data_IF_530095084468
#
_entry.id   IF_530095084468
#
_cell.length_a   1.000
_cell.length_b   1.000
_cell.length_c   1.000
_cell.angle_alpha   90.00
_cell.angle_beta   90.00
_cell.angle_gamma   90.00
#
_symmetry.space_group_name_H-M   'P 1'
#
loop_
_entity.id
_entity.type
_entity.pdbx_description
1 polymer ?
#
# COMPACT_ATOMS: atom_id res chain seq x y z
N UNK A 1 -13.25 12.62 -14.98
CA UNK A 1 -12.18 11.78 -15.31
C UNK A 1 -12.52 10.22 -16.25
N UNK A 2 -11.47 10.19 -17.16
CA UNK A 2 -11.50 9.14 -17.59
C UNK A 2 -11.12 7.63 -16.73
N UNK A 3 -12.63 6.37 -16.87
CA UNK A 3 -11.67 5.38 -16.02
C UNK A 3 -10.57 4.55 -16.68
N UNK A 4 -9.62 4.56 -17.54
CA UNK A 4 -8.34 4.08 -17.20
C UNK A 4 -7.21 4.89 -16.57
N UNK A 5 -7.50 6.21 -16.11
CA UNK A 5 -6.46 7.13 -15.74
C UNK A 5 -6.96 6.74 -13.88
N UNK A 6 -7.89 6.42 -13.48
CA UNK A 6 -8.31 6.10 -12.43
C UNK A 6 -8.01 4.79 -11.94
N UNK A 7 -8.04 3.71 -12.85
CA UNK A 7 -6.78 2.56 -12.59
C UNK A 7 -5.39 3.28 -12.90
N UNK A 8 -4.99 3.41 -13.26
CA UNK A 8 -3.28 4.00 -13.09
C UNK A 8 -3.15 5.05 -12.00
N UNK A 9 -4.65 5.56 -11.44
CA UNK A 9 -4.27 6.09 -10.38
C UNK A 9 -4.06 5.27 -9.12
N UNK A 10 -4.53 4.21 -9.03
CA UNK A 10 -5.11 3.21 -7.99
C UNK A 10 -3.95 2.31 -8.03
N UNK A 11 -3.13 2.36 -9.47
CA UNK A 11 -2.20 1.10 -9.49
C UNK A 11 -0.53 2.18 -9.31
N UNK A 12 -0.74 3.29 -9.25
CA UNK A 12 0.30 3.77 -8.39
C UNK A 12 0.71 3.58 -6.63
N UNK A 13 -0.40 3.62 -6.12
CA UNK A 13 -0.38 3.09 -4.72
C UNK A 13 -0.50 1.83 -4.19
N UNK A 14 -0.73 1.01 -5.57
CA UNK A 14 -1.10 -0.74 -4.53
C UNK A 14 0.81 -1.40 -4.63
N UNK A 15 1.18 -1.26 -5.65
CA UNK A 15 2.33 -1.90 -5.96
C UNK A 15 3.37 -1.45 -6.87
N UNK A 16 4.81 -1.20 -6.50
CA UNK A 16 6.12 -0.88 -7.25
C UNK A 16 6.67 -1.95 -7.51
N UNK A 17 7.83 -1.99 -8.64
CA UNK A 17 8.68 -3.33 -8.97
C UNK A 17 9.30 -3.20 -7.47
N UNK A 18 9.93 -2.23 -6.59
CA UNK A 18 10.78 -2.55 -5.50
C UNK A 18 9.63 -3.49 -4.35
N UNK A 19 8.50 -3.44 -4.73
CA UNK A 19 7.56 -3.89 -3.68
C UNK A 19 7.93 -5.68 -3.91
N UNK A 20 7.45 -6.44 -4.83
CA UNK A 20 7.69 -7.26 -4.86
C UNK A 20 9.21 -8.26 -4.81
N UNK A 21 10.07 -7.94 -4.54
CA UNK A 21 11.56 -7.90 -4.16
C UNK A 21 11.07 -8.82 -2.82
N UNK A 22 11.28 -7.86 -1.82
CA UNK A 22 10.80 -8.55 -0.15
C UNK A 22 10.36 -9.75 -0.36
N UNK A 23 9.27 -9.74 -0.65
CA UNK A 23 8.47 -11.11 -0.41
C UNK A 23 8.92 -12.56 -1.65
N UNK A 24 9.94 -12.15 -2.43
CA UNK A 24 10.71 -12.86 -2.80
C UNK A 24 11.84 -13.46 -2.31
N UNK A 25 11.94 -12.30 -1.23
CA UNK A 25 13.50 -12.37 -0.58
C UNK A 25 12.90 -13.16 0.77
N UNK A 26 11.69 -13.46 0.78
CA UNK A 26 11.25 -14.04 2.25
C UNK A 26 10.41 -15.40 1.79
N UNK A 27 10.28 -15.74 0.81
CA UNK A 27 9.13 -16.68 0.46
C UNK A 27 9.80 -17.33 -1.06
N UNK A 28 11.24 -16.97 -1.52
CA UNK A 28 11.76 -17.60 -2.90
C UNK A 28 10.52 -18.11 -3.78
N UNK A 29 11.00 -18.80 -4.60
CA UNK A 29 9.98 -19.18 -5.97
C UNK A 29 8.98 -19.09 -5.55
N UNK A 30 8.79 -20.03 -4.23
CA UNK A 30 7.04 -20.35 -3.94
C UNK A 30 6.10 -18.75 -3.51
N UNK A 31 6.71 -17.99 -3.82
CA UNK A 31 5.96 -16.63 -3.37
C UNK A 31 5.34 -16.12 -4.77
N UNK A 32 5.80 -16.65 -5.95
CA UNK A 32 4.91 -16.62 -7.58
C UNK A 32 3.74 -17.74 -7.57
N UNK A 33 3.90 -18.37 -6.84
CA UNK A 33 2.60 -19.31 -6.24
C UNK A 33 1.90 -18.71 -5.23
N UNK A 34 2.57 -17.85 -4.60
CA UNK A 34 1.20 -17.31 -3.56
C UNK A 34 0.72 -15.77 -3.83
N UNK A 35 1.24 -15.05 -4.81
CA UNK A 35 0.42 -14.32 -6.03
C UNK A 35 -0.48 -14.86 -6.72
N UNK A 36 -0.40 -15.64 -7.35
CA UNK A 36 -1.63 -16.15 -8.30
C UNK A 36 -2.61 -16.27 -6.88
N UNK A 37 -2.20 -17.17 -5.49
CA UNK A 37 -3.96 -17.17 -4.74
C UNK A 37 -4.04 -16.24 -4.06
N UNK A 38 -3.40 -15.32 -4.06
CA UNK A 38 -3.49 -13.94 -3.38
C UNK A 38 -4.72 -13.21 -3.84
N UNK A 39 -4.14 -13.06 -5.35
CA UNK A 39 -4.58 -12.56 -6.66
C UNK A 39 -6.65 -12.78 -6.67
N UNK A 40 -6.20 -14.01 -6.71
CA UNK A 40 -7.57 -15.03 -7.09
C UNK A 40 -8.47 -15.11 -5.28
N UNK A 41 -8.01 -15.10 -4.88
CA UNK A 41 -8.76 -15.27 -3.13
C UNK A 41 -8.90 -13.96 -2.87
N UNK A 42 -8.09 -12.81 -3.14
CA UNK A 42 -8.12 -11.72 -2.34
C UNK A 42 -8.43 -10.44 -3.09
N UNK A 43 -7.63 -10.03 -4.03
CA UNK A 43 -7.09 -9.15 -4.76
C UNK A 43 -8.73 -8.76 -6.07
N UNK A 44 -8.49 -10.00 -6.33
CA UNK A 44 -10.33 -9.42 -7.20
C UNK A 44 -11.46 -9.51 -6.58
N UNK A 45 -11.44 -10.17 -5.71
CA UNK A 45 -12.83 -10.16 -4.93
C UNK A 45 -12.47 -8.33 -4.23
N UNK A 46 -11.42 -8.67 -4.02
CA UNK A 46 -11.51 -7.10 -2.77
C UNK A 46 -12.23 -5.84 -4.11
N UNK A 47 -11.52 -5.93 -4.80
CA UNK A 47 -11.57 -4.35 -6.03
C UNK A 47 -12.56 -4.77 -6.74
N UNK A 48 -13.77 -5.88 -6.48
CA UNK A 48 -14.83 -5.79 -7.22
C UNK A 48 -15.57 -5.85 -6.30
N UNK A 49 -15.41 -5.95 -4.24
CA UNK A 49 -16.53 -5.25 -3.31
C UNK A 49 -16.14 -3.71 -3.25
N UNK A 50 -14.70 -3.10 -3.47
CA UNK A 50 -14.67 -2.09 -3.54
C UNK A 50 -15.35 -1.36 -5.20
N UNK A 51 -15.83 -1.96 -5.88
CA UNK A 51 -16.67 -1.52 -7.07
C UNK A 51 -17.87 -1.36 -6.73
N UNK A 52 -18.41 -2.38 -6.31
CA UNK A 52 -19.94 -2.50 -5.92
C UNK A 52 -19.60 -1.67 -4.61
N UNK A 53 -19.62 -0.87 -3.95
CA UNK A 53 -19.58 0.04 -2.23
C UNK A 53 -19.30 0.91 -2.87
N UNK A 54 -18.71 1.25 -4.10
CA UNK A 54 -18.36 2.64 -4.88
C UNK A 54 -19.72 3.31 -5.50
N UNK A 55 -20.35 1.54 -5.96
CA UNK A 55 -21.24 2.12 -7.11
C UNK A 55 -22.58 2.03 -6.24
N UNK A 56 -22.83 1.59 -5.12
CA UNK A 56 -23.91 1.82 -4.06
C UNK A 56 -23.77 3.21 -3.19
N UNK A 57 -23.00 3.82 -3.19
CA UNK A 57 -23.06 5.01 -2.68
C UNK A 57 -22.39 5.98 -3.29
N UNK A 58 -22.46 6.03 -4.73
CA UNK A 58 -22.08 6.89 -5.35
C UNK A 58 -22.46 8.35 -5.74
N UNK A 59 -24.01 8.21 -4.99
CA UNK A 59 -24.51 9.31 -5.23
C UNK A 59 -24.32 10.94 -4.37
N UNK A 60 -23.63 10.85 -3.74
CA UNK A 60 -23.27 11.55 -2.33
C UNK A 60 -21.67 12.46 -2.24
N UNK A 61 -21.99 13.87 -2.40
CA UNK A 61 -20.88 14.19 -2.81
C UNK A 61 -19.71 14.13 -1.08
N UNK A 62 -20.02 13.60 -0.21
CA UNK A 62 -19.56 13.07 0.91
C UNK A 62 -19.13 11.30 0.76
N UNK A 63 -18.61 10.74 -0.31
CA UNK A 63 -18.97 9.02 -0.63
C UNK A 63 -17.39 8.73 -0.63
N UNK A 64 -16.61 8.64 1.36
CA UNK A 64 -15.51 7.95 1.68
C UNK A 64 -16.06 6.44 2.20
N UNK A 65 -14.58 5.88 2.42
CA UNK A 65 -14.71 4.69 2.72
C UNK A 65 -15.72 4.87 4.80
N UNK A 66 -15.46 6.18 5.13
CA UNK A 66 -16.05 6.08 6.48
C UNK A 66 -17.74 6.22 6.40
N UNK A 67 -18.26 6.57 5.05
CA UNK A 67 -19.56 7.03 4.87
C UNK A 67 -19.82 5.71 4.28
N UNK A 68 -19.64 4.91 3.58
CA UNK A 68 -19.67 3.36 3.28
C UNK A 68 -19.86 2.69 4.76
N UNK A 69 -19.45 2.55 5.56
CA UNK A 69 -19.40 2.02 6.90
C UNK A 69 -20.45 2.73 7.90
N UNK A 70 -20.71 3.89 7.71
CA UNK A 70 -21.16 4.51 8.71
C UNK A 70 -22.96 4.30 7.95
N UNK A 71 -23.12 4.20 6.66
CA UNK A 71 -24.56 3.78 5.90
C UNK A 71 -24.78 2.38 6.26
N UNK A 72 -23.82 1.46 5.92
CA UNK A 72 -24.16 0.31 5.83
C UNK A 72 -24.52 -0.36 7.22
N UNK A 73 -23.88 0.03 8.29
CA UNK A 73 -24.28 -0.35 9.49
C UNK A 73 -24.81 0.37 10.20
N UNK A 74 -25.64 1.52 9.73
CA UNK A 74 -26.02 2.67 10.48
C UNK A 74 -25.33 3.35 11.83
N UNK A 75 -24.17 2.87 11.79
CA UNK A 75 -22.97 3.39 12.94
C UNK A 75 -22.24 4.38 12.70
N UNK A 76 -22.56 5.83 13.13
CA UNK A 76 -21.35 6.50 13.27
C UNK A 76 -20.12 6.54 13.52
N UNK A 77 -19.72 5.53 14.98
CA UNK A 77 -18.96 5.12 15.36
C UNK A 77 -18.14 4.36 14.96
N UNK A 78 -18.66 3.36 14.16
CA UNK A 78 -17.89 2.25 12.91
C UNK A 78 -17.16 3.13 11.84
N UNK A 79 -18.09 4.47 11.43
CA UNK A 79 -17.60 4.86 10.12
C UNK A 79 -16.54 5.94 11.05
N UNK A 80 -16.45 6.28 11.78
CA UNK A 80 -15.37 6.97 12.78
C UNK A 80 -14.29 5.71 12.51
N UNK A 81 -14.55 4.87 13.17
CA UNK A 81 -13.46 3.75 13.27
C UNK A 81 -12.86 3.40 11.87
N UNK A 82 -13.36 3.15 11.07
CA UNK A 82 -12.98 2.99 9.49
C UNK A 82 -12.20 4.32 9.30
N UNK A 83 -12.54 5.26 9.26
CA UNK A 83 -12.01 6.75 8.63
C UNK A 83 -10.22 6.67 9.64
N UNK A 84 -10.59 6.47 11.08
CA UNK A 84 -9.09 6.32 11.54
C UNK A 84 -7.99 5.36 11.70
N UNK A 85 -8.68 4.33 11.32
CA UNK A 85 -7.67 2.47 11.16
C UNK A 85 -7.52 2.74 9.35
N UNK A 86 -8.29 3.50 8.36
CA UNK A 86 -7.62 4.11 7.22
C UNK A 86 -6.64 4.65 6.98
N UNK A 87 -6.57 5.85 8.01
CA UNK A 87 -5.53 6.89 8.14
C UNK A 87 -4.52 6.22 8.57
N UNK A 88 -4.64 5.56 9.76
CA UNK A 88 -4.07 5.03 10.60
C UNK A 88 -2.42 4.08 9.39
N UNK A 89 -3.36 3.18 9.32
CA UNK A 89 -2.78 1.74 8.18
C UNK A 89 -1.84 2.60 6.78
N UNK A 90 -2.32 3.71 6.44
CA UNK A 90 -1.33 4.42 5.66
C UNK A 90 -0.13 4.92 6.16
N UNK A 91 0.09 5.22 7.43
CA UNK A 91 0.90 5.87 7.94
C UNK A 91 1.99 5.30 7.52
N UNK A 92 2.37 3.96 8.20
CA UNK A 92 3.88 3.17 8.21
C UNK A 92 4.16 3.08 6.05
N UNK A 93 3.15 3.48 5.56
CA UNK A 93 3.62 3.22 3.82
C UNK A 93 3.75 4.69 3.29
N UNK A 94 3.51 5.70 3.60
CA UNK A 94 3.79 7.03 3.46
C UNK A 94 5.49 7.24 3.78
N UNK A 95 5.47 6.74 4.65
CA UNK A 95 7.00 6.76 5.99
C UNK A 95 8.12 5.94 4.88
N UNK A 96 7.35 4.79 4.21
CA UNK A 96 8.32 4.03 3.30
C UNK A 96 8.50 4.32 1.49
N UNK A 97 7.19 4.79 1.26
CA UNK A 97 7.31 5.37 -0.01
C UNK A 97 8.38 6.83 -0.30
N UNK A 98 8.36 7.77 1.04
CA UNK A 98 9.26 8.58 1.32
C UNK A 98 10.38 8.35 1.23
N UNK A 99 10.83 7.07 1.61
CA UNK A 99 12.34 6.12 2.46
C UNK A 99 12.94 5.87 0.98
N UNK A 100 11.96 5.32 -0.12
CA UNK A 100 12.21 4.85 -1.22
C UNK A 100 12.62 6.07 -2.23
N UNK A 101 11.75 7.40 -1.96
CA UNK A 101 12.01 8.22 -3.01
C UNK A 101 13.92 8.84 -2.90
N UNK A 102 13.67 8.65 -1.29
CA UNK A 102 15.45 9.00 -1.21
C UNK A 102 16.22 8.33 -1.61
N UNK A 103 16.32 7.26 -1.67
CA UNK A 103 16.99 6.19 -2.26
C UNK A 103 16.87 6.23 -3.39
N UNK A 104 15.86 6.52 -4.44
CA UNK A 104 15.78 6.64 -5.83
C UNK A 104 16.93 8.12 -6.40
N UNK A 105 16.62 9.22 -5.34
CA UNK A 105 17.75 9.93 -5.79
C UNK A 105 19.34 9.82 -5.61
N UNK A 106 19.10 8.80 -4.61
CA UNK A 106 20.68 8.81 -4.23
C UNK A 106 21.31 7.82 -5.37
N UNK A 107 20.58 7.04 -5.68
CA UNK A 107 20.81 6.09 -7.27
C UNK A 107 20.93 7.08 -8.36
N UNK A 108 20.23 7.80 -8.03
CA UNK A 108 20.10 9.09 -9.31
C UNK A 108 21.79 9.80 -9.59
N UNK A 109 22.14 10.08 -8.25
CA UNK A 109 22.99 11.10 -7.82
C UNK A 109 24.33 9.91 -7.81
N UNK A 110 25.00 9.33 -6.90
CA UNK A 110 25.68 8.51 -6.57
C UNK A 110 26.01 7.19 -7.72
N UNK A 111 24.74 6.57 -8.67
CA UNK A 111 24.75 5.24 -9.48
C UNK A 111 25.53 3.59 -8.50
N UNK A 112 25.30 3.89 -7.14
CA UNK A 112 25.62 2.51 -6.39
C UNK A 112 24.73 2.88 -5.32
N UNK A 113 24.71 1.35 -4.14
CA UNK A 113 24.76 1.52 -2.91
C UNK A 113 25.21 2.26 -1.68
N UNK A 114 25.96 2.99 -2.00
CA UNK A 114 26.43 3.43 -0.87
C UNK A 114 25.88 4.80 0.06
N UNK A 115 24.77 4.61 0.00
CA UNK A 115 23.78 5.71 0.63
C UNK A 115 24.30 4.90 2.29
N UNK A 116 23.78 3.75 2.56
CA UNK A 116 23.98 3.54 4.17
C UNK A 116 25.74 3.61 4.18
N UNK A 117 26.25 3.89 3.70
CA UNK A 117 27.58 3.96 3.99
C UNK A 117 27.83 5.41 4.63
N UNK A 118 27.06 6.57 3.82
CA UNK A 118 27.65 8.00 3.75
C UNK A 118 26.71 8.63 4.58
N UNK A 119 25.58 8.23 5.12
CA UNK A 119 24.53 8.82 6.08
C UNK A 119 24.30 7.58 7.02
N UNK A 120 24.18 8.36 8.40
CA UNK A 120 22.92 7.86 9.86
C UNK A 120 21.69 7.66 9.43
N UNK A 121 21.09 6.69 10.20
CA UNK A 121 19.66 6.17 10.41
C UNK A 121 18.93 7.84 10.64
N UNK A 122 19.35 8.69 11.26
CA UNK A 122 18.66 9.85 12.07
C UNK A 122 18.83 10.91 10.88
N UNK A 123 19.76 11.14 10.46
CA UNK A 123 20.31 11.26 8.98
C UNK A 123 18.93 11.50 7.81
N UNK A 124 19.03 9.94 7.47
CA UNK A 124 18.07 9.76 6.86
C UNK A 124 16.96 9.95 6.99
N UNK A 125 16.33 9.43 8.25
CA UNK A 125 15.11 9.81 8.84
C UNK A 125 14.78 11.24 8.04
N UNK A 126 15.59 12.42 8.94
CA UNK A 126 15.41 13.68 8.67
C UNK A 126 15.43 14.73 7.34
N UNK A 127 15.96 13.90 6.30
CA UNK A 127 15.80 14.20 5.51
C UNK A 127 14.53 13.28 4.40
N UNK A 128 13.99 11.95 4.91
CA UNK A 128 12.84 11.33 4.34
C UNK A 128 11.69 12.59 4.97
N UNK A 129 12.07 12.66 6.50
CA UNK A 129 10.76 13.67 6.83
C UNK A 129 10.59 15.17 5.74
N UNK A 130 11.90 15.74 5.64
CA UNK A 130 12.13 16.68 5.05
C UNK A 130 10.95 16.87 3.27
N UNK A 131 11.43 15.63 2.94
CA UNK A 131 10.56 14.88 1.50
C UNK A 131 8.76 15.56 2.14
N UNK A 132 8.62 14.59 3.03
CA UNK A 132 6.96 14.62 3.58
C UNK A 132 6.40 16.07 3.89
N UNK A 133 7.14 16.80 4.46
CA UNK A 133 6.65 18.47 4.59
C UNK A 133 7.14 19.04 3.87
N UNK A 134 7.86 18.87 2.70
CA UNK A 134 7.98 19.67 1.39
C UNK A 134 6.78 19.13 0.27
N UNK A 135 6.03 17.51 0.35
CA UNK A 135 4.99 17.60 -0.39
C UNK A 135 3.63 18.42 0.29
N UNK A 136 3.53 18.29 1.64
CA UNK A 136 2.63 18.64 2.40
C UNK A 136 2.34 20.39 2.33
N UNK A 137 3.44 21.13 1.89
CA UNK A 137 3.40 22.33 1.78
C UNK A 137 3.03 22.29 0.46
N UNK A 138 3.43 21.59 -0.94
CA UNK A 138 3.50 21.47 -2.20
C UNK A 138 2.09 21.14 -2.67
N UNK A 139 1.09 20.27 -1.65
CA UNK A 139 -0.11 20.02 -2.36
C UNK A 139 -1.09 20.41 -3.47
N UNK A 140 -0.95 21.66 -2.79
CA UNK A 140 -1.71 22.95 -3.72
C UNK A 140 -1.32 23.14 -4.79
N UNK A 141 0.41 23.31 -5.04
CA UNK A 141 0.74 23.43 -6.52
C UNK A 141 0.10 22.01 -7.11
N UNK A 142 -0.24 20.65 -6.68
CA UNK A 142 0.24 19.55 -7.57
C UNK A 142 -1.71 19.29 -7.64
N UNK A 143 -2.48 19.63 -6.86
CA UNK A 143 -3.72 18.94 -6.81
C UNK A 143 -4.38 18.73 -8.43
N UNK A 144 -3.96 20.05 -9.00
CA UNK A 144 -4.91 19.94 -10.92
C UNK A 144 -4.08 19.06 -11.54
N UNK A 145 -3.23 18.64 -11.31
CA UNK A 145 -2.16 18.09 -12.20
C UNK A 145 -1.97 16.23 -11.47
N UNK A 146 -2.46 16.17 -10.30
CA UNK A 146 -2.08 14.68 -9.50
C UNK A 146 -2.47 13.27 -10.37
N UNK A 147 -3.69 13.23 -11.25
CA UNK A 147 -4.16 12.46 -11.90
C UNK A 147 -3.40 12.37 -13.16
N UNK A 148 -3.07 12.97 -13.78
CA UNK A 148 -1.71 13.34 -14.98
C UNK A 148 -0.95 12.39 -14.43
N UNK A 149 0.09 12.87 -13.39
CA UNK A 149 1.19 12.79 -13.11
C UNK A 149 1.50 11.21 -12.18
N UNK A 150 0.07 11.07 -12.02
CA UNK A 150 -0.16 9.50 -11.19
C UNK A 150 -0.25 8.30 -12.41
N UNK A 151 -0.78 8.85 -13.37
CA UNK A 151 -1.35 7.78 -14.60
C UNK A 151 -0.21 7.78 -15.25
N UNK A 152 0.70 9.03 -15.49
CA UNK A 152 2.12 9.06 -15.94
C UNK A 152 3.30 7.84 -15.67
N UNK A 153 3.26 8.49 -14.03
CA UNK A 153 4.45 7.58 -13.34
C UNK A 153 4.11 5.82 -13.59
N UNK A 154 2.40 5.70 -13.00
CA UNK A 154 2.09 4.70 -13.22
C UNK A 154 2.36 3.67 -14.27
N UNK A 155 2.13 4.15 -15.71
CA UNK A 155 2.27 3.71 -17.06
C UNK A 155 3.89 3.35 -17.33
N UNK A 156 4.80 4.23 -16.53
CA UNK A 156 6.00 3.97 -17.08
C UNK A 156 6.85 3.22 -16.00
N UNK A 157 6.15 3.23 -15.24
CA UNK A 157 6.82 1.59 -14.02
C UNK A 157 6.20 0.67 -14.65
N UNK A 158 4.95 0.28 -15.10
CA UNK A 158 4.70 -0.53 -15.59
C UNK A 158 5.16 -1.25 -17.02
N UNK A 159 5.78 -0.11 -17.82
CA UNK A 159 6.40 -0.26 -18.73
C UNK A 159 7.66 -0.77 -18.46
N UNK A 160 8.42 0.03 -17.75
CA UNK A 160 9.71 -0.52 -16.81
C UNK A 160 9.95 -2.09 -16.25
N UNK A 161 8.27 -2.26 -16.09
CA UNK A 161 8.53 -3.81 -15.25
C UNK A 161 8.59 -4.52 -16.40
N UNK A 162 7.80 -4.25 -17.55
CA UNK A 162 7.16 -5.29 -18.81
C UNK A 162 8.50 -5.30 -19.36
N UNK A 163 9.39 -3.96 -19.85
CA UNK A 163 10.69 -4.29 -19.92
C UNK A 163 11.23 -5.38 -19.51
N UNK A 164 11.92 -5.25 -18.03
CA UNK A 164 12.51 -5.92 -17.53
C UNK A 164 12.39 -7.99 -17.59
N UNK A 165 10.83 -7.82 -17.65
CA UNK A 165 9.98 -8.93 -18.09
C UNK A 165 10.51 -9.92 -19.14
N UNK A 166 10.38 -8.63 -20.34
CA UNK A 166 10.57 -8.71 -21.84
C UNK A 166 11.89 -9.30 -21.87
N UNK A 167 13.16 -8.46 -21.77
CA UNK A 167 14.43 -8.73 -21.81
C UNK A 167 14.92 -9.95 -21.29
N UNK A 168 14.41 -10.11 -19.86
CA UNK A 168 14.96 -11.13 -19.02
C UNK A 168 14.32 -12.73 -19.92
N UNK A 169 13.08 -12.33 -20.28
CA UNK A 169 12.31 -13.95 -21.37
C UNK A 169 13.13 -13.95 -22.07
N UNK A 170 13.60 -13.06 -23.10
CA UNK A 170 14.70 -13.10 -24.23
C UNK A 170 15.94 -13.06 -24.30
N UNK A 171 16.74 -13.26 -22.99
CA UNK A 171 17.56 -13.68 -22.66
C UNK A 171 18.01 -14.95 -22.55
N UNK A 172 16.64 -15.84 -21.75
CA UNK A 172 16.41 -16.98 -21.38
C UNK A 172 16.13 -18.03 -22.26
N UNK A 173 15.68 -17.24 -23.44
CA UNK A 173 15.16 -18.24 -24.90
C UNK A 173 16.53 -18.08 -25.76
N UNK A 174 17.53 -17.21 -25.66
CA UNK A 174 18.84 -16.91 -26.32
C UNK A 174 19.80 -17.70 -25.34
N UNK A 175 19.39 -18.90 -24.27
CA UNK A 175 20.20 -19.52 -23.66
C UNK A 175 20.66 -19.01 -22.40
N UNK A 176 20.59 -17.82 -22.24
CA UNK A 176 21.31 -17.56 -20.69
C UNK A 176 20.47 -18.57 -19.58
N UNK A 177 21.66 -18.21 -18.86
CA UNK A 177 21.25 -19.08 -17.26
C UNK A 177 20.20 -19.01 -16.30
N UNK A 178 18.89 -19.63 -16.08
CA UNK A 178 18.15 -19.47 -15.26
C UNK A 178 19.27 -19.34 -13.71
N UNK A 179 18.95 -18.23 -13.01
CA UNK A 179 19.64 -17.77 -11.36
C UNK A 179 19.58 -19.07 -10.65
N UNK A 180 17.85 -19.29 -10.13
CA UNK A 180 17.69 -19.85 -9.23
C UNK A 180 17.39 -21.22 -9.91
N UNK A 181 18.58 -22.75 -8.52
CA UNK A 181 18.22 -23.50 -9.11
C UNK A 181 18.01 -24.45 -7.42
N UNK A 182 17.36 -25.16 -7.74
CA UNK A 182 16.00 -26.20 -8.87
C UNK A 182 14.94 -24.70 -9.13
N UNK A 183 15.00 -25.10 -10.63
CA UNK A 183 13.76 -24.19 -10.76
C UNK A 183 12.84 -24.94 -11.83
N UNK A 184 12.31 -26.07 -10.83
CA UNK A 184 11.17 -27.34 -11.18
C UNK A 184 9.66 -26.73 -9.98
N UNK A 185 8.81 -27.46 -10.54
CA UNK A 185 7.23 -27.28 -10.20
C UNK A 185 7.44 -27.43 -8.78
N UNK A 186 7.94 -28.17 -7.81
CA UNK A 186 8.17 -28.50 -6.89
C UNK A 186 8.76 -27.10 -6.14
N UNK A 187 9.60 -26.19 -6.19
CA UNK A 187 10.24 -25.13 -5.82
C UNK A 187 9.13 -24.11 -6.03
N UNK A 188 8.27 -23.50 -6.28
CA UNK A 188 6.89 -22.90 -6.72
C UNK A 188 6.03 -23.76 -4.89
N UNK A 189 5.97 -24.49 -5.12
CA UNK A 189 5.29 -24.89 -3.84
C UNK A 189 5.58 -24.77 -2.50
N UNK A 190 4.37 -23.96 -2.03
CA UNK A 190 4.64 -23.61 -0.26
C UNK A 190 5.31 -24.44 0.85
N UNK A 191 5.85 -24.15 1.57
CA UNK A 191 6.08 -25.20 2.95
C UNK A 191 5.14 -24.69 3.94
N UNK A 192 4.03 -23.71 3.95
CA UNK A 192 2.87 -23.49 4.70
C UNK A 192 3.55 -23.98 5.83
N UNK A 193 4.54 -23.20 6.37
CA UNK A 193 5.18 -23.22 7.44
C UNK A 193 4.95 -21.34 7.99
N UNK A 194 5.34 -21.48 9.36
CA UNK A 194 5.33 -19.99 10.39
C UNK A 194 5.81 -19.08 9.12
N UNK A 195 6.65 -19.61 8.91
CA UNK A 195 7.65 -18.28 8.06
C UNK A 195 6.22 -17.65 6.87
N UNK A 196 6.20 -18.86 6.33
CA UNK A 196 4.92 -18.50 5.06
C UNK A 196 3.88 -17.53 5.68
N UNK A 197 2.94 -18.02 6.60
CA UNK A 197 2.00 -17.03 7.12
C UNK A 197 2.43 -15.89 7.80
N UNK A 198 3.35 -15.47 8.32
CA UNK A 198 3.76 -14.33 9.04
C UNK A 198 3.85 -13.46 7.73
N UNK A 199 4.55 -13.93 6.32
CA UNK A 199 4.67 -13.28 5.40
C UNK A 199 3.61 -12.73 4.04
N UNK A 200 2.48 -13.72 4.14
CA UNK A 200 0.98 -13.54 3.88
C UNK A 200 0.50 -12.46 4.09
N UNK A 201 0.44 -11.59 5.16
CA UNK A 201 0.07 -10.31 5.34
C UNK A 201 0.33 -9.43 4.58
N UNK A 202 2.20 -8.99 4.30
CA UNK A 202 3.01 -8.31 3.38
C UNK A 202 2.49 -8.79 1.48
N UNK A 203 1.84 -9.58 1.04
CA UNK A 203 1.41 -10.21 0.36
C UNK A 203 0.14 -9.82 -0.19
N UNK A 204 -0.64 -9.38 0.88
CA UNK A 204 -2.24 -8.95 1.14
C UNK A 204 -1.75 -7.21 0.71
N UNK A 205 -1.06 -6.83 1.94
CA UNK A 205 -1.05 -5.95 1.29
C UNK A 205 -0.44 -5.10 0.37
N UNK A 206 0.11 -5.53 -0.50
CA UNK A 206 0.82 -4.92 -1.44
C UNK A 206 0.26 -5.51 -2.91
N UNK A 207 -1.39 -6.24 -2.91
CA UNK A 207 -2.28 -6.78 -3.00
C UNK A 207 -3.73 -5.99 -3.07
N UNK A 208 -3.44 -4.88 -2.04
CA UNK A 208 -4.69 -4.03 -1.61
C UNK A 208 -4.22 -2.65 -1.89
N UNK A 209 -5.15 -1.84 -1.75
CA UNK A 209 -5.24 0.13 -2.15
C UNK A 209 -6.44 0.32 -3.37
N UNK A 210 -7.65 -0.33 -3.51
CA UNK A 210 -8.19 0.17 -4.75
C UNK A 210 -9.67 1.23 -3.57
N UNK A 211 -9.10 0.86 -2.42
CA UNK A 211 -9.98 2.09 -1.82
C UNK A 211 -9.28 3.53 -1.75
N UNK A 212 -8.81 3.78 -1.91
CA UNK A 212 -7.60 4.76 -2.20
C UNK A 212 -8.05 5.98 -3.02
N UNK A 213 -8.67 5.09 -4.31
CA UNK A 213 -9.50 5.33 -5.38
C UNK A 213 -10.81 6.47 -4.94
N UNK A 214 -11.44 5.76 -3.70
CA UNK A 214 -12.71 6.47 -3.61
C UNK A 214 -12.78 7.79 -3.34
N UNK A 215 -12.50 8.63 -2.92
CA UNK A 215 -12.42 10.15 -3.32
C UNK A 215 -12.35 10.68 -4.50
N UNK A 216 -12.06 9.89 -5.46
CA UNK A 216 -11.69 10.29 -7.06
C UNK A 216 -12.81 9.52 -7.93
N UNK A 217 -13.64 8.94 -7.10
CA UNK A 217 -14.72 8.20 -7.87
C UNK A 217 -15.67 8.92 -8.35
N UNK A 218 -16.11 10.39 -7.60
CA UNK A 218 -17.23 11.23 -8.41
C UNK A 218 -16.73 11.84 -9.54
N UNK A 219 -15.52 11.41 -9.77
CA UNK A 219 -14.83 12.20 -11.12
C UNK A 219 -15.07 11.34 -12.20
N UNK A 220 -15.47 9.84 -11.88
CA UNK A 220 -15.84 9.31 -13.28
C UNK A 220 -17.47 10.04 -13.70
N UNK A 221 -17.27 9.84 -15.10
CA UNK A 221 -18.80 10.30 -15.87
C UNK A 221 -20.24 9.18 -15.73
N UNK A 222 -19.60 7.40 -15.49
CA UNK A 222 -20.76 6.86 -15.29
C UNK A 222 -20.10 5.93 -14.12
N UNK A 223 -19.77 6.03 -12.96
CA UNK A 223 -19.46 5.14 -11.65
C UNK A 223 -19.98 3.46 -11.97
N UNK A 224 -21.17 3.17 -12.33
CA UNK A 224 -21.94 2.39 -12.16
C UNK A 224 -21.45 1.43 -12.83
N UNK A 225 -20.42 1.96 -14.73
CA UNK A 225 -20.43 0.88 -15.28
C UNK A 225 -18.28 1.07 -15.74
N UNK A 226 -17.99 2.00 -14.78
CA UNK A 226 -16.68 2.18 -15.36
C UNK A 226 -15.93 2.16 -14.21
N UNK A 227 -16.52 2.66 -12.78
CA UNK A 227 -15.68 1.93 -11.92
C UNK A 227 -15.12 0.24 -11.62
N UNK A 228 -16.11 -0.60 -11.96
CA UNK A 228 -15.75 -2.18 -12.46
C UNK A 228 -14.95 -2.49 -13.33
N UNK A 229 -14.62 -1.84 -14.36
CA UNK A 229 -13.75 -1.70 -15.64
C UNK A 229 -12.40 -1.39 -14.97
N UNK A 230 -12.54 -0.33 -14.12
CA UNK A 230 -11.36 0.47 -13.74
C UNK A 230 -10.47 -0.90 -12.28
N UNK A 231 -11.54 -1.32 -11.75
CA UNK A 231 -10.91 -2.19 -11.19
C UNK A 231 -10.41 -3.58 -11.51
N UNK A 232 -11.03 -3.78 -13.17
CA UNK A 232 -10.37 -5.35 -12.96
C UNK A 232 -9.20 -4.88 -14.25
N UNK A 233 -9.25 -3.49 -14.78
CA UNK A 233 -7.60 -2.99 -15.03
C UNK A 233 -6.77 -3.32 -14.44
N UNK A 234 -7.42 -2.55 -13.36
CA UNK A 234 -6.01 -2.30 -11.87
C UNK A 234 -5.68 -3.85 -11.71
N UNK A 235 -6.47 -4.96 -11.62
CA UNK A 235 -6.29 -6.38 -11.29
C UNK A 235 -5.20 -6.73 -12.20
N UNK A 236 -5.59 -6.56 -13.66
CA UNK A 236 -4.29 -7.27 -14.47
C UNK A 236 -3.31 -6.43 -14.20
N UNK A 237 -2.94 -5.28 -14.14
CA UNK A 237 -2.47 -4.65 -14.08
C UNK A 237 -1.00 -4.99 -12.92
N UNK A 238 -1.75 -5.14 -11.63
CA UNK A 238 -1.16 -5.83 -10.31
C UNK A 238 -0.73 -6.71 -10.60
N UNK A 239 -1.40 -7.90 -11.69
CA UNK A 239 -1.19 -9.00 -11.67
C UNK A 239 0.14 -9.54 -12.67
N UNK A 240 -0.06 -8.91 -13.75
CA UNK A 240 1.11 -8.59 -14.56
C UNK A 240 2.77 -8.34 -14.03
N UNK A 241 2.57 -6.90 -13.06
CA UNK A 241 3.46 -6.65 -11.97
C UNK A 241 4.29 -7.88 -11.36
N UNK A 242 3.18 -8.59 -10.62
CA UNK A 242 3.79 -9.23 -9.63
C UNK A 242 3.90 -10.28 -9.47
N UNK A 243 3.28 -11.37 -10.54
CA UNK A 243 3.86 -12.48 -11.02
C UNK A 243 4.64 -12.81 -11.94
N UNK A 244 4.80 -11.99 -13.06
CA UNK A 244 5.22 -11.65 -14.07
C UNK A 244 6.65 -11.16 -13.55
N UNK A 245 6.65 -10.18 -12.95
CA UNK A 245 7.92 -9.27 -12.63
C UNK A 245 8.77 -10.33 -11.60
N UNK A 246 7.64 -10.99 -10.56
CA UNK A 246 8.38 -11.73 -9.34
C UNK A 246 9.08 -12.85 -10.33
N UNK A 247 8.49 -13.62 -11.27
CA UNK A 247 8.99 -14.85 -12.08
C UNK A 247 10.71 -14.15 -12.64
N UNK A 248 10.40 -13.35 -13.40
CA UNK A 248 11.30 -12.66 -14.28
C UNK A 248 12.79 -12.07 -13.32
N UNK A 249 12.44 -11.58 -12.02
CA UNK A 249 13.42 -11.63 -11.17
C UNK A 249 14.02 -12.87 -10.65
N UNK A 250 13.19 -14.05 -10.25
CA UNK A 250 13.35 -15.24 -9.91
C UNK A 250 14.76 -15.88 -11.18
N UNK A 251 14.02 -16.02 -12.27
CA UNK A 251 15.24 -15.95 -13.33
C UNK A 251 16.39 -15.08 -13.57
N UNK A 252 16.32 -14.56 -13.20
CA UNK A 252 17.29 -12.76 -12.96
C UNK A 252 18.66 -13.24 -11.79
N UNK A 253 17.90 -13.57 -10.58
CA UNK A 253 18.28 -13.43 -8.95
C UNK A 253 18.29 -14.85 -9.21
N UNK A 254 19.23 -15.64 -8.23
CA UNK A 254 19.13 -16.63 -7.60
C UNK A 254 18.36 -17.26 -6.12
N UNK A 255 17.22 -16.74 -6.20
CA UNK A 255 16.36 -16.73 -4.84
C UNK A 255 16.30 -17.67 -3.94
N UNK A 256 17.70 -18.23 -3.81
CA UNK A 256 17.96 -19.34 -2.67
C UNK A 256 19.36 -18.39 -2.05
N UNK A 257 19.80 -17.42 -2.72
CA UNK A 257 21.04 -16.60 -2.33
C UNK A 257 21.31 -15.09 -2.79
N UNK A 258 19.77 -14.71 -2.19
CA UNK A 258 19.61 -12.77 -2.50
C UNK A 258 20.12 -11.60 -1.33
N UNK A 259 20.84 -10.57 -1.82
CA UNK A 259 21.37 -9.72 -0.89
C UNK A 259 20.52 -9.20 0.03
N UNK A 260 21.18 -8.83 1.37
CA UNK A 260 19.96 -8.35 2.43
C UNK A 260 19.09 -7.24 2.38
N UNK A 261 19.87 -6.23 1.62
CA UNK A 261 19.23 -5.25 1.19
C UNK A 261 18.60 -4.97 0.08
N UNK A 262 18.14 -6.22 -0.75
CA UNK A 262 17.48 -5.69 -1.50
C UNK A 262 15.77 -5.09 -1.87
N UNK A 263 15.33 -4.78 -0.66
CA UNK A 263 13.92 -4.05 -0.58
C UNK A 263 14.46 -2.68 -0.80
N UNK A 264 15.93 -2.33 -0.38
CA UNK A 264 16.15 -1.26 -0.47
C UNK A 264 16.69 -0.87 -1.92
N UNK A 265 17.69 -1.68 -2.28
CA UNK A 265 18.28 -1.33 -3.71
C UNK A 265 18.56 -2.71 -4.48
N UNK A 266 17.67 -3.56 -4.38
CA UNK A 266 17.36 -4.61 -5.42
C UNK A 266 17.09 -4.48 -6.86
N UNK A 267 15.75 -3.54 -6.61
CA UNK A 267 15.40 -3.03 -8.26
C UNK A 267 16.09 -2.35 -9.21
N UNK A 268 17.26 -1.46 -8.40
CA UNK A 268 18.84 -0.58 -8.93
C UNK A 268 19.49 -2.01 -9.50
N UNK A 269 19.87 -2.88 -8.51
CA UNK A 269 20.71 -4.08 -9.18
C UNK A 269 20.30 -4.77 -10.15
N UNK A 270 18.92 -4.56 -9.91
CA UNK A 270 18.38 -5.92 -11.37
C UNK A 270 18.67 -4.96 -12.40
N UNK A 271 18.29 -3.53 -12.79
CA UNK A 271 18.09 -2.73 -13.77
C UNK A 271 19.86 -2.40 -14.10
N UNK A 272 20.61 -2.65 -13.57
CA UNK A 272 21.97 -2.31 -13.73
C UNK A 272 22.78 -3.36 -14.13
N UNK A 273 22.47 -5.10 -13.23
CA UNK A 273 23.25 -5.99 -14.14
C UNK A 273 22.16 -6.33 -15.68
N UNK A 274 20.81 -5.71 -15.77
CA UNK A 274 20.54 -6.26 -16.83
C UNK A 274 20.93 -5.40 -17.85
N UNK A 275 20.69 -4.00 -17.89
CA UNK A 275 21.56 -2.65 -18.55
C UNK A 275 23.19 -3.65 -19.07
N UNK A 276 23.88 -4.07 -18.21
CA UNK A 276 25.14 -4.51 -18.21
C UNK A 276 25.13 -6.12 -19.28
N UNK A 277 24.62 -6.54 -19.13
CA UNK A 277 24.06 -7.87 -20.26
C UNK A 277 24.00 -7.37 -21.40
N UNK A 278 23.36 -6.45 -21.40
CA UNK A 278 22.96 -6.17 -23.12
C UNK A 278 23.93 -4.77 -23.39
N UNK A 279 25.06 -4.61 -22.87
CA UNK A 279 25.94 -4.01 -23.42
C UNK A 279 25.66 -2.06 -23.18
N UNK A 280 24.44 -1.84 -22.23
CA UNK A 280 23.93 -0.19 -22.37
C UNK A 280 24.87 0.38 -20.81
N UNK A 281 25.87 -0.88 -20.37
CA UNK A 281 26.12 -0.49 -18.88
C UNK A 281 25.41 -0.27 -17.65
N UNK A 282 25.96 1.42 -17.12
CA UNK A 282 24.38 1.61 -16.26
C UNK A 282 23.26 2.33 -16.66
N UNK A 283 23.11 2.57 -17.77
CA UNK A 283 22.38 3.58 -18.58
C UNK A 283 20.68 3.11 -18.18
N UNK A 284 20.44 1.86 -18.09
CA UNK A 284 19.31 1.14 -17.93
C UNK A 284 18.82 1.31 -16.21
N UNK A 285 19.45 1.16 -15.52
CA UNK A 285 19.59 1.53 -13.90
C UNK A 285 19.29 3.01 -13.36
N UNK A 286 19.81 4.05 -14.36
CA UNK A 286 19.75 5.68 -13.98
C UNK A 286 18.45 5.72 -14.27
N UNK A 287 18.33 5.31 -15.49
CA UNK A 287 16.70 5.20 -16.37
C UNK A 287 15.81 4.98 -15.03
N UNK A 288 15.44 3.36 -14.88
CA UNK A 288 14.48 3.40 -13.82
C UNK A 288 14.55 4.34 -12.12
N UNK A 289 16.19 4.61 -11.89
CA UNK A 289 15.62 5.37 -10.53
C UNK A 289 15.16 6.89 -10.76
N UNK A 290 15.00 7.35 -12.43
CA UNK A 290 14.62 8.69 -12.63
C UNK A 290 12.87 7.76 -12.71
N UNK A 291 12.00 6.82 -12.97
CA UNK A 291 10.75 6.48 -12.89
C UNK A 291 10.63 5.90 -11.46
N UNK A 292 11.43 5.42 -10.82
CA UNK A 292 11.26 5.52 -9.57
C UNK A 292 10.86 6.43 -8.59
N UNK A 293 11.84 7.54 -8.76
CA UNK A 293 11.67 8.76 -8.43
C UNK A 293 10.09 9.03 -8.28
N UNK A 294 9.53 9.45 -9.70
CA UNK A 294 8.41 9.86 -10.37
C UNK A 294 7.50 8.92 -9.32
N UNK A 295 7.65 8.01 -9.66
CA UNK A 295 6.52 6.85 -8.96
C UNK A 295 6.39 7.27 -7.25
N UNK A 296 7.39 6.93 -6.80
CA UNK A 296 7.20 7.37 -5.15
C UNK A 296 6.74 8.63 -5.11
N UNK A 297 7.40 9.52 -6.22
CA UNK A 297 6.76 11.23 -5.72
C UNK A 297 5.27 11.63 -6.16
N UNK A 298 4.71 10.34 -6.81
CA UNK A 298 3.29 10.36 -7.10
C UNK A 298 2.27 9.64 -6.40
N UNK A 299 2.89 8.48 -5.61
CA UNK A 299 2.25 7.65 -4.68
C UNK A 299 2.21 8.42 -3.43
N UNK A 300 3.21 9.06 -3.25
CA UNK A 300 3.18 10.19 -2.07
C UNK A 300 2.10 11.53 -1.92
N UNK A 301 2.59 11.54 -3.20
CA UNK A 301 1.54 13.33 -3.18
C UNK A 301 -0.22 12.41 -3.28
N UNK A 302 -0.81 11.31 -4.03
CA UNK A 302 -1.67 10.72 -3.70
C UNK A 302 -2.15 10.42 -2.32
N UNK A 303 -1.36 9.51 -1.84
CA UNK A 303 -1.42 9.08 0.18
C UNK A 303 -2.16 10.39 0.57
N UNK A 304 -0.89 11.35 0.87
CA UNK A 304 -1.25 12.57 1.35
C UNK A 304 -2.95 13.43 1.27
N UNK A 305 -3.13 13.20 -0.02
CA UNK A 305 -4.39 13.99 -0.74
C UNK A 305 -5.44 12.74 0.15
N UNK A 306 -5.12 11.43 -0.53
CA UNK A 306 -6.11 10.84 -0.08
C UNK A 306 -6.60 10.68 1.57
N UNK A 307 -5.43 10.24 2.14
CA UNK A 307 -5.27 10.02 3.74
C UNK A 307 -6.21 11.06 4.42
N UNK A 308 -5.78 12.55 4.13
CA UNK A 308 -6.37 13.97 5.06
C UNK A 308 -7.53 13.86 4.50
N UNK A 309 -8.22 13.47 3.66
CA UNK A 309 -9.45 13.48 2.93
C UNK A 309 -10.40 12.76 3.84
N UNK A 310 -9.98 12.03 4.00
CA UNK A 310 -10.85 10.80 4.21
C UNK A 310 -11.00 10.76 5.83
N UNK A 311 -9.61 11.50 6.84
CA UNK A 311 -10.06 11.42 8.28
C UNK A 311 -10.59 12.65 8.48
N UNK A 312 -10.70 13.66 7.80
CA UNK A 312 -11.16 14.81 8.07
C UNK A 312 -12.70 15.53 6.97
N UNK A 313 -12.28 14.82 5.78
CA UNK A 313 -13.47 14.86 4.54
C UNK A 313 -14.62 14.26 5.22
N UNK A 314 -14.86 13.00 5.45
CA UNK A 314 -15.78 11.73 6.05
C UNK A 314 -15.69 11.47 6.97
N UNK A 315 -15.66 11.96 8.27
CA UNK A 315 -15.58 12.36 9.60
C UNK A 315 -16.46 13.27 10.13
N UNK A 316 -17.68 12.86 11.06
CA UNK A 316 -18.29 13.83 11.50
C UNK A 316 -18.22 14.56 13.22
N UNK A 317 -18.46 15.74 12.89
CA UNK A 317 -17.64 16.55 14.14
C UNK A 317 -18.52 15.89 15.24
N UNK A 318 -19.08 14.96 15.42
CA UNK A 318 -19.55 14.09 16.94
C UNK A 318 -18.13 13.58 17.98
N UNK A 319 -17.12 12.89 16.83
CA UNK A 319 -15.86 11.91 17.08
C UNK A 319 -15.11 12.73 17.14
N UNK A 320 -15.13 13.84 15.72
CA UNK A 320 -13.37 14.60 15.57
C UNK A 320 -13.93 16.36 15.88
N UNK A 321 -12.66 16.93 16.77
CA UNK A 321 -12.70 18.12 17.28
C UNK A 321 -13.05 19.02 16.29
N UNK A 322 -13.71 20.11 16.27
CA UNK A 322 -13.83 21.37 15.42
C UNK A 322 -12.58 22.06 14.68
N UNK A 323 -11.32 21.88 15.54
CA UNK A 323 -9.87 22.57 15.00
C UNK A 323 -9.60 21.49 13.74
N UNK A 324 -9.52 20.57 14.14
CA UNK A 324 -9.30 19.28 13.20
C UNK A 324 -9.63 19.29 12.02
N UNK A 325 -11.36 19.56 11.93
CA UNK A 325 -11.96 19.15 10.62
C UNK A 325 -11.62 20.79 9.91
N UNK A 326 -11.17 21.55 10.59
CA UNK A 326 -11.17 23.14 9.83
C UNK A 326 -10.41 23.19 8.52
N UNK A 327 -11.35 23.49 7.91
CA UNK A 327 -10.17 23.81 5.77
C UNK A 327 -9.34 24.97 6.28
N UNK A 328 -9.14 24.94 5.03
CA UNK A 328 -8.09 25.82 4.57
C UNK A 328 -9.30 27.00 3.57
N UNK A 329 -8.28 28.12 3.00
CA UNK A 329 -8.92 29.14 2.29
C UNK A 329 -8.95 28.27 0.50
N UNK A 330 -8.40 27.02 0.24
CA UNK A 330 -8.43 25.99 -1.08
C UNK A 330 -9.09 25.03 -0.15
N UNK A 331 -10.25 24.47 0.61
CA UNK A 331 -11.08 23.92 1.03
C UNK A 331 -10.47 22.69 1.89
N UNK A 332 -9.26 22.65 2.18
CA UNK A 332 -8.08 21.45 2.84
C UNK A 332 -8.32 21.66 4.43
N UNK A 333 -8.47 20.24 5.19
CA UNK A 333 -8.37 19.60 6.00
C UNK A 333 -6.83 19.81 6.45
N UNK A 334 -6.15 20.90 6.71
CA UNK A 334 -4.82 21.12 6.91
C UNK A 334 -4.06 20.16 8.52
N UNK A 335 -4.86 20.90 9.83
CA UNK A 335 -4.54 20.16 10.66
C UNK A 335 -4.38 18.44 10.63
N UNK A 336 -4.90 17.80 9.49
CA UNK A 336 -4.79 16.41 9.02
C UNK A 336 -3.53 16.24 8.47
N UNK A 337 -3.02 17.03 7.97
CA UNK A 337 -1.52 16.93 7.20
C UNK A 337 -0.68 17.20 8.23
N UNK A 338 -0.84 18.01 9.25
CA UNK A 338 -0.60 18.42 10.77
C UNK A 338 -0.04 16.55 11.19
N UNK A 339 -1.40 16.48 11.23
CA UNK A 339 -1.29 15.28 12.46
C UNK A 339 -0.38 13.84 11.45
N UNK A 340 -0.98 13.79 10.38
CA UNK A 340 -0.24 12.99 9.22
C UNK A 340 1.56 13.16 9.41
N UNK A 341 2.17 14.56 9.44
CA UNK A 341 3.16 14.79 9.66
C UNK A 341 3.76 14.29 10.67
N UNK A 342 3.27 14.80 11.74
CA UNK A 342 3.66 14.50 13.09
C UNK A 342 3.93 12.81 13.40
N UNK A 343 2.72 11.65 13.29
CA UNK A 343 3.00 10.73 13.14
C UNK A 343 3.91 9.98 12.51
N UNK A 344 4.00 10.37 10.94
CA UNK A 344 5.41 10.25 10.66
C UNK A 344 6.25 10.32 10.89
N UNK A 345 6.55 11.66 11.58
CA UNK A 345 7.76 12.15 12.64
C UNK A 345 8.26 11.39 13.71
N UNK A 346 6.90 10.62 14.43
CA UNK A 346 7.09 9.57 15.34
C UNK A 346 7.68 8.51 14.84
N UNK A 347 7.40 7.62 13.73
CA UNK A 347 7.78 6.53 13.37
C UNK A 347 9.39 6.66 12.79
N UNK A 348 9.74 7.86 11.70
CA UNK A 348 11.16 8.15 11.61
C UNK A 348 11.88 8.34 12.93
N UNK A 349 11.31 8.83 14.02
CA UNK A 349 12.08 8.53 15.75
C UNK A 349 12.49 7.39 15.72
N UNK A 350 11.31 6.31 16.14
CA UNK A 350 11.15 4.65 16.35
C UNK A 350 12.39 4.55 15.68
N UNK A 351 12.55 4.72 14.03
CA UNK A 351 13.16 4.06 13.19
C UNK A 351 14.79 4.01 13.58
N UNK A 352 14.85 5.80 13.92
CA UNK A 352 15.81 5.85 14.24
C UNK A 352 16.83 4.75 14.99
N UNK A 353 16.33 3.95 15.89
CA UNK A 353 16.93 2.83 16.79
C UNK A 353 17.46 1.41 16.43
N UNK A 354 16.94 1.73 14.79
CA UNK A 354 17.14 0.22 14.15
C UNK A 354 18.32 -0.01 13.89
N UNK A 355 19.27 -0.78 13.62
CA UNK A 355 21.04 -0.91 13.07
C UNK A 355 21.59 -0.51 12.15
N UNK A 356 20.48 -0.03 10.90
CA UNK A 356 20.67 0.40 9.74
C UNK A 356 19.38 0.54 8.70
N UNK A 357 19.80 1.44 7.66
CA UNK A 357 18.29 2.10 6.79
C UNK A 357 17.94 0.64 6.50
N UNK A 358 18.30 -0.07 5.92
CA UNK A 358 17.65 -1.60 5.29
C UNK A 358 17.12 -1.81 6.48
N UNK A 359 17.29 -1.64 7.57
CA UNK A 359 16.10 -2.62 8.67
C UNK A 359 15.14 -1.65 8.87
N UNK A 360 15.09 -0.39 8.80
CA UNK A 360 14.07 0.56 8.84
C UNK A 360 12.91 0.10 6.92
N UNK A 361 13.52 -0.38 6.04
CA UNK A 361 12.49 -0.58 5.37
C UNK A 361 11.52 -1.85 5.23
N UNK A 362 12.46 -2.92 6.40
CA UNK A 362 12.19 -4.11 6.47
C UNK A 362 10.99 -3.49 7.29
N UNK A 363 11.45 -3.47 8.52
CA UNK A 363 10.28 -3.35 9.61
C UNK A 363 9.10 -2.00 9.63
N UNK A 364 9.10 -1.02 8.35
CA UNK A 364 8.34 -0.67 7.73
C UNK A 364 7.26 -1.61 7.28
N UNK A 365 8.22 -2.24 5.90
CA UNK A 365 6.98 -3.24 5.08
C UNK A 365 6.33 -4.32 6.12
N UNK A 366 7.04 -5.01 7.11
CA UNK A 366 5.99 -5.99 8.13
C UNK A 366 5.53 -5.24 9.02
N UNK A 367 5.52 -3.99 9.36
CA UNK A 367 4.13 -2.94 9.80
C UNK A 367 2.97 -2.36 8.66
N UNK A 368 3.00 -2.69 8.17
CA UNK A 368 2.36 -2.68 6.78
C UNK A 368 1.83 -3.98 6.29
N UNK A 369 2.29 -4.97 6.74
CA UNK A 369 1.59 -6.66 6.25
C UNK A 369 0.86 -6.85 7.62
N UNK A 370 1.10 -5.89 8.95
CA UNK A 370 0.21 -5.69 9.78
C UNK A 370 -1.06 -4.72 9.70
N UNK A 371 -1.44 -3.62 9.83
CA UNK A 371 -2.37 -2.52 9.81
C UNK A 371 -3.26 -2.59 8.71
N UNK A 372 -2.51 -2.93 7.21
CA UNK A 372 -3.37 -3.04 6.27
C UNK A 372 -4.35 -4.14 6.17
N UNK A 373 -3.97 -5.52 6.35
CA UNK A 373 -5.43 -6.55 6.73
C UNK A 373 -6.09 -5.90 7.63
N UNK A 374 -5.95 -5.47 8.42
CA UNK A 374 -7.15 -4.66 9.44
C UNK A 374 -8.24 -3.99 8.80
N UNK A 375 -6.93 -2.87 8.21
CA UNK A 375 -7.83 -2.06 7.37
C UNK A 375 -8.86 -2.28 6.86
N UNK A 376 -8.64 -4.12 5.70
CA UNK A 376 -9.32 -4.19 4.82
C UNK A 376 -10.53 -5.20 5.19
N UNK A 377 -10.80 -5.59 6.40
CA UNK A 377 -11.67 -5.63 7.18
C UNK A 377 -13.09 -5.18 7.50
N UNK A 378 -12.90 -3.61 7.62
CA UNK A 378 -13.80 -3.23 7.60
C UNK A 378 -14.38 -2.59 6.28
N UNK A 379 -13.54 -3.25 5.15
CA UNK A 379 -14.35 -3.42 3.65
C UNK A 379 -15.19 -3.83 3.21
N UNK A 380 -14.84 -5.43 3.84
CA UNK A 380 -15.12 -6.71 4.18
C UNK A 380 -16.72 -6.18 5.07
N UNK A 381 -16.76 -5.98 5.50
CA UNK A 381 -17.83 -5.93 6.88
C UNK A 381 -18.52 -4.94 6.15
N UNK A 382 -18.15 -4.04 5.77
CA UNK A 382 -19.42 -3.16 5.04
C UNK A 382 -19.92 -3.63 3.50
N UNK A 383 -19.21 -4.42 3.21
CA UNK A 383 -19.90 -4.99 2.01
C UNK A 383 -20.77 -6.37 2.56
N UNK A 384 -20.37 -7.29 3.71
CA UNK A 384 -21.53 -7.89 3.97
C UNK A 384 -22.85 -7.49 4.64
N UNK A 385 -22.79 -6.19 5.19
CA UNK A 385 -23.90 -5.82 5.56
C UNK A 385 -24.75 -5.18 4.58
N UNK A 386 -24.25 -4.50 3.59
CA UNK A 386 -25.11 -4.28 2.45
C UNK A 386 -25.72 -5.20 1.61
N UNK A 387 -24.67 -6.83 1.71
CA UNK A 387 -25.45 -7.72 0.98
C UNK A 387 -26.57 -8.39 2.28
N UNK A 388 -26.34 -8.33 3.54
CA UNK A 388 -27.11 -8.73 4.39
C UNK A 388 -28.83 -7.82 4.08
N UNK A 389 -28.36 -6.56 4.07
CA UNK A 389 -29.82 -5.28 3.81
C UNK A 389 -30.41 -5.03 2.25
N UNK A 390 -29.55 -6.07 1.33
CA UNK A 390 -30.09 -5.70 -0.12
C UNK A 390 -31.11 -5.01 -0.75
N UNK A 391 -32.47 -5.21 0.16
CA UNK A 391 -33.33 -4.11 0.04
C UNK A 391 -33.44 -3.18 -0.06
N UNK A 392 -32.34 -2.34 1.42
CA UNK A 392 -32.20 -1.17 1.43
C UNK A 392 -31.18 -0.84 0.45
N UNK A 393 -30.54 -1.18 0.20
CA UNK A 393 -29.33 -0.69 -0.45
C UNK A 393 -29.71 -0.63 -2.24
N UNK A 394 -29.26 0.13 -2.92
CA UNK A 394 -29.57 0.01 -4.40
C UNK A 394 -28.45 0.17 -4.85
N UNK A 395 -27.93 -1.31 -5.43
CA UNK A 395 -26.13 -0.97 -6.45
C UNK A 395 -26.26 -0.70 -7.53
N UNK A 396 -25.75 0.19 -8.22
CA UNK A 396 -25.60 -0.19 -9.32
C UNK A 396 -25.05 -1.03 -10.34
N UNK A 397 -23.42 -1.28 -9.50
CA UNK A 397 -22.78 -2.36 -9.69
C UNK A 397 -22.95 -3.62 -8.79
N UNK A 398 -23.31 -5.16 -8.82
CA UNK A 398 -23.51 -5.69 -8.24
C UNK A 398 -22.14 -7.19 -8.57
N UNK A 399 -21.32 -7.21 -7.72
CA UNK A 399 -20.25 -8.44 -8.00
C UNK A 399 -20.84 -9.43 -8.31
N UNK A 400 -21.31 -10.54 -6.85
CA UNK A 400 -22.16 -11.79 -7.07
C UNK A 400 -23.56 -11.67 -6.79
N UNK A 401 -24.74 -11.69 -7.76
CA UNK A 401 -25.54 -11.68 -7.68
C UNK A 401 -26.67 -12.39 -6.92
N UNK A 402 -25.85 -13.93 -6.36
CA UNK A 402 -26.84 -14.51 -5.77
C UNK A 402 -26.12 -14.44 -4.43
N UNK A 403 -27.02 -13.77 -3.28
CA UNK A 403 -27.32 -13.26 -1.52
C UNK A 403 -25.90 -14.01 -0.89
N UNK A 404 -26.22 -15.26 -0.77
CA UNK A 404 -25.59 -16.29 0.00
C UNK A 404 -24.47 -16.44 -0.75
N UNK A 405 -23.87 -16.95 -1.67
CA UNK A 405 -22.45 -16.73 -2.24
C UNK A 405 -21.90 -15.56 -2.32
N UNK A 406 -22.60 -14.36 -2.34
CA UNK A 406 -21.83 -12.89 -1.83
C UNK A 406 -21.34 -12.66 -0.22
N UNK A 407 -22.10 -13.67 0.66
CA UNK A 407 -22.09 -13.58 1.80
C UNK A 407 -21.01 -14.60 2.26
N UNK A 408 -20.59 -15.82 2.00
CA UNK A 408 -19.70 -16.06 1.44
C UNK A 408 -18.28 -16.10 1.11
N UNK A 409 -18.45 -15.16 0.16
CA UNK A 409 -17.42 -14.31 -0.23
C UNK A 409 -16.49 -13.58 0.89
N UNK A 410 -17.87 -12.63 1.16
CA UNK A 410 -17.75 -11.33 2.01
C UNK A 410 -16.73 -12.22 3.61
N UNK A 411 -17.38 -12.96 4.27
CA UNK A 411 -16.73 -13.39 5.16
C UNK A 411 -15.52 -14.41 4.91
N UNK A 412 -14.87 -15.00 3.78
CA UNK A 412 -14.10 -15.86 3.49
C UNK A 412 -13.32 -14.50 3.65
N UNK A 413 -13.28 -13.29 2.46
CA UNK A 413 -12.07 -12.64 2.54
C UNK A 413 -11.74 -11.98 3.69
N UNK A 414 -13.10 -11.92 4.62
CA UNK A 414 -12.82 -10.59 6.10
C UNK A 414 -11.95 -12.00 7.15
N UNK A 415 -11.89 -13.18 7.04
CA UNK A 415 -11.48 -13.87 8.22
C UNK A 415 -9.86 -14.03 7.36
N UNK A 416 -9.62 -13.88 5.86
CA UNK A 416 -8.16 -14.42 5.15
C UNK A 416 -7.74 -13.04 5.92
N UNK A 417 -8.43 -11.74 5.54
CA UNK A 417 -7.73 -10.19 5.93
C UNK A 417 -7.51 -10.11 7.53
N UNK A 418 -8.02 -11.04 8.48
CA UNK A 418 -8.45 -10.98 9.68
C UNK A 418 -6.82 -12.10 10.14
N UNK A 419 -6.73 -13.05 9.60
CA UNK A 419 -5.72 -14.33 9.72
C UNK A 419 -4.52 -13.81 9.35
N UNK A 420 -4.71 -13.24 8.15
CA UNK A 420 -2.94 -12.54 8.12
C UNK A 420 -2.44 -11.62 8.63
N UNK A 421 -3.40 -10.63 9.00
CA UNK A 421 -3.05 -9.55 9.74
C UNK A 421 -2.26 -10.17 11.25
N UNK A 422 -2.97 -11.47 11.78
CA UNK A 422 -2.58 -11.45 12.90
C UNK A 422 -0.84 -12.53 12.93
N UNK A 423 -0.72 -13.22 11.89
CA UNK A 423 0.34 -13.77 11.69
C UNK A 423 1.35 -12.68 11.37
N UNK A 424 1.05 -11.95 10.60
CA UNK A 424 2.06 -11.05 10.47
C UNK A 424 2.74 -10.35 11.33
N UNK A 425 2.24 -10.08 12.71
CA UNK A 425 2.68 -9.67 14.15
C UNK A 425 4.13 -10.67 14.04
N UNK A 426 4.08 -11.76 13.57
CA UNK A 426 5.12 -12.65 14.47
C UNK A 426 6.31 -12.17 13.11
N UNK A 427 7.57 -11.92 13.83
CA UNK A 427 9.13 -11.72 13.41
C UNK A 427 9.22 -12.87 12.50
N UNK A 428 9.78 -12.50 11.19
CA UNK A 428 10.18 -13.19 10.30
C UNK A 428 11.81 -13.06 9.89
N UNK A 429 12.65 -12.18 9.94
CA UNK A 429 14.07 -12.64 10.20
C UNK A 429 14.60 -13.05 11.38
N UNK A 430 14.10 -13.30 12.34
CA UNK A 430 14.69 -13.69 13.59
C UNK A 430 14.19 -14.96 14.34
N UNK A 431 15.77 -15.61 14.15
CA UNK A 431 14.88 -17.31 15.31
C UNK A 431 13.93 -16.89 16.30
N UNK A 432 12.84 -17.90 16.21
CA UNK A 432 11.85 -17.95 17.06
C UNK A 432 12.96 -18.11 18.64
N UNK A 433 12.01 -17.08 19.60
CA UNK A 433 12.23 -17.10 20.96
C UNK A 433 13.73 -16.91 21.57
N UNK A 434 14.06 -15.91 20.66
CA UNK A 434 15.44 -15.33 21.11
C UNK A 434 14.97 -13.60 21.31
N UNK A 435 15.48 -13.40 22.22
CA UNK A 435 15.71 -11.98 22.63
C UNK A 435 15.19 -11.09 21.57
N UNK A 436 16.37 -10.72 20.52
CA UNK A 436 15.49 -10.27 19.42
C UNK A 436 14.14 -10.40 19.03
N UNK A 437 13.94 -11.62 18.43
CA UNK A 437 12.78 -12.06 18.36
C UNK A 437 11.47 -11.57 19.09
N UNK A 438 11.66 -11.11 20.70
CA UNK A 438 10.50 -10.93 21.68
C UNK A 438 10.51 -9.44 21.45
N UNK A 439 11.49 -9.09 21.53
CA UNK A 439 11.88 -7.38 21.11
C UNK A 439 11.22 -7.18 19.96
N UNK A 440 10.88 -7.42 18.80
CA UNK A 440 10.83 -6.85 17.72
C UNK A 440 9.07 -7.81 17.73
N UNK A 441 8.62 -8.31 18.11
CA UNK A 441 7.30 -8.60 18.40
C UNK A 441 6.80 -7.58 19.12
N UNK A 442 7.35 -7.42 20.49
CA UNK A 442 6.34 -6.35 21.14
C UNK A 442 6.72 -4.99 20.41
N UNK A 443 7.64 -4.51 19.64
CA UNK A 443 7.56 -3.57 18.99
C UNK A 443 6.56 -3.36 18.05
N UNK A 444 6.04 -4.31 17.34
CA UNK A 444 5.30 -4.47 16.32
C UNK A 444 4.15 -4.35 17.17
N UNK A 445 3.48 -5.24 18.13
CA UNK A 445 2.49 -4.54 19.06
C UNK A 445 2.33 -3.70 19.62
N UNK A 446 3.57 -2.91 19.72
CA UNK A 446 3.31 -1.41 20.64
C UNK A 446 3.32 -0.43 19.85
N UNK A 447 3.62 -0.80 18.69
CA UNK A 447 3.74 0.61 17.76
C UNK A 447 1.82 0.37 16.96
N UNK A 448 1.52 -0.77 16.82
CA UNK A 448 -0.07 -1.09 16.45
C UNK A 448 -1.09 -0.28 17.58
N UNK A 449 -0.55 -0.70 18.62
CA UNK A 449 -1.44 -0.31 20.02
C UNK A 449 -0.99 1.15 20.14
N UNK A 450 -0.16 2.04 19.35
CA UNK A 450 -0.65 3.50 19.44
C UNK A 450 -1.07 3.89 17.99
N UNK A 451 -0.49 3.65 16.99
CA UNK A 451 -1.76 4.07 16.09
C UNK A 451 -2.75 4.06 15.96
N UNK A 452 -3.66 2.67 16.23
CA UNK A 452 -5.03 2.85 16.73
C UNK A 452 -5.25 3.12 17.92
N UNK A 453 -4.75 3.15 18.37
CA UNK A 453 -5.43 3.73 19.86
C UNK A 453 -5.54 4.99 19.68
N UNK A 454 -4.12 6.10 19.19
CA UNK A 454 -4.73 7.16 19.13
C UNK A 454 -5.42 8.11 19.05
N UNK A 455 -6.48 6.95 17.69
CA UNK A 455 -7.94 7.38 17.30
C UNK A 455 -8.90 7.51 18.32
N UNK A 456 -8.85 6.53 19.84
CA UNK A 456 -9.35 6.81 21.20
C UNK A 456 -9.61 8.63 21.59
N UNK A 457 -8.46 9.12 21.38
CA UNK A 457 -8.06 10.22 22.05
C UNK A 457 -9.25 11.34 21.28
N UNK A 458 -9.42 11.90 20.23
CA UNK A 458 -10.22 12.46 19.13
C UNK A 458 -11.90 11.99 19.56
N UNK A 459 -12.35 11.47 19.73
CA UNK A 459 -13.42 11.73 20.91
C UNK A 459 -13.71 12.04 21.75
N UNK A 460 -12.59 12.33 22.42
CA UNK A 460 -12.50 12.75 24.21
C UNK A 460 -12.81 13.76 23.99
N UNK A 461 -11.56 14.46 23.36
CA UNK A 461 -11.26 15.64 22.94
C UNK A 461 -12.50 16.56 22.29
N UNK A 462 -13.39 15.76 21.55
CA UNK A 462 -14.41 16.37 20.63
C UNK A 462 -15.66 16.40 21.62
N UNK A 463 -15.55 15.83 23.05
CA UNK A 463 -16.78 15.41 23.99
C UNK A 463 -16.05 17.11 24.56
N UNK A 464 -15.31 16.82 25.64
CA UNK A 464 -14.71 18.17 26.02
C UNK A 464 -15.10 19.37 25.29
N UNK A 465 -14.57 19.83 24.22
CA UNK A 465 -14.55 21.11 23.36
C UNK A 465 -16.22 21.31 23.48
N UNK A 466 -17.14 20.28 23.35
CA UNK A 466 -18.59 20.43 23.40
C UNK A 466 -19.10 20.84 24.52
N UNK A 467 -18.57 20.47 25.49
CA UNK A 467 -19.19 20.50 27.11
C UNK A 467 -18.27 22.19 27.17
N UNK A 468 -17.17 22.90 26.94
CA UNK A 468 -16.90 24.15 27.26
C UNK A 468 -17.40 25.01 26.51
N UNK A 469 -18.57 24.64 25.46
CA UNK A 469 -19.22 25.25 24.14
C UNK A 469 -20.91 25.53 24.93
N UNK A 470 -21.01 24.75 25.63
CA UNK A 470 -22.30 24.56 26.74
C UNK A 470 -22.21 25.46 28.23
N UNK A 471 -21.10 25.68 28.31
CA UNK A 471 -21.03 26.49 29.49
C UNK A 471 -21.00 27.54 29.28
#
# INVERSE_FOLDING_TARGET
>A
MPWPVLAFLDFVVIVGFDDILYPLQNQGLSVVFNWVLIIILFALPYEMVVAQLGSTFDSEQDGGLASWMRRSTHSDFLGYCTAWIFWASCMPYIVDVANSAVVSISWMILGNDSLNSLMSNTMFGLLTFAIIFVFILGQNLIKNSLEIISAIAALSMFLMTMLFVGMTGWAVLHGAKIATHPFDLKAFIPTFDAKYWSSTGLLMFAAAGAEVAVPYISKLRNPNRELPKAMILLAILTSCLTVLGTLALAMFFNANHLPHDLKMNGSYYAFQLLGQRMGWGKSLMYIFAVVQALYMFAQLAVFLDAVSWVLAGDTDEKYMPKWMLKRDKNGRPIHSYYLTAGVCLFLLLMSGTLPDINSVFNWLLNLNGIVNPFKNCFIFIAFIMVRMHQNEFNSGFVFVKNRTRALIVGWFCLLLSFTCAMMAFLPQEVSFGTHAWNSQLLMNIFTVIVLFGLGLIFPLLAKLERRHQTE
#
